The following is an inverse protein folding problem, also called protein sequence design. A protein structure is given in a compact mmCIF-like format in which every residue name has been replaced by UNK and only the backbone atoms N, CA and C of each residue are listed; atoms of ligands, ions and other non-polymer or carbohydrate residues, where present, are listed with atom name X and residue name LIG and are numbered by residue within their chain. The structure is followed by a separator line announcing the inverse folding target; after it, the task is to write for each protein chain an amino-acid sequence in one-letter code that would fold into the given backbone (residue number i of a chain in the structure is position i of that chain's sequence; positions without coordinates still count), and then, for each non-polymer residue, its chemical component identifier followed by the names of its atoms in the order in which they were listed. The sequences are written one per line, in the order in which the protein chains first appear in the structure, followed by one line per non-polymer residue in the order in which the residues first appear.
data_IF_125795567477
#
_entry.id   IF_125795567477
#
_cell.length_a   1.000
_cell.length_b   1.000
_cell.length_c   1.000
_cell.angle_alpha   90.00
_cell.angle_beta   90.00
_cell.angle_gamma   90.00
#
_symmetry.space_group_name_H-M   'P 1'
#
loop_
_entity.id
_entity.type
_entity.pdbx_description
1 polymer ?
#
# COMPACT_ATOMS: atom_id res chain seq x y z
N UNK A 1 1.80 -13.10 22.21
CA UNK A 1 3.15 -13.28 21.49
C UNK A 1 2.71 -13.85 19.80
N UNK A 2 3.24 -12.95 18.98
CA UNK A 2 2.76 -12.96 17.73
C UNK A 2 4.04 -13.90 16.74
N UNK A 3 3.69 -14.92 16.59
CA UNK A 3 4.87 -15.98 15.78
C UNK A 3 6.53 -16.04 16.74
N UNK A 4 6.70 -17.19 16.64
CA UNK A 4 8.33 -17.43 16.36
C UNK A 4 8.51 -18.96 15.40
N UNK A 5 8.91 -17.69 14.64
CA UNK A 5 9.98 -18.36 12.94
C UNK A 5 10.99 -19.49 13.97
N UNK A 6 10.61 -20.56 13.35
CA UNK A 6 11.76 -22.13 13.46
C UNK A 6 12.77 -21.72 12.34
N UNK A 7 12.01 -21.54 11.37
CA UNK A 7 12.59 -21.44 10.06
C UNK A 7 12.16 -20.57 8.45
N UNK A 8 13.13 -20.74 7.66
CA UNK A 8 12.21 -19.89 6.26
C UNK A 8 11.10 -20.37 6.04
N UNK A 9 10.75 -21.60 6.45
CA UNK A 9 9.82 -22.53 6.15
C UNK A 9 8.86 -22.91 7.40
N UNK A 10 9.27 -23.04 8.19
CA UNK A 10 8.24 -22.97 9.42
C UNK A 10 8.00 -22.35 10.50
N UNK A 11 6.86 -22.02 10.79
CA UNK A 11 6.64 -21.12 11.71
C UNK A 11 5.57 -21.47 13.16
N UNK A 12 5.88 -21.15 14.27
CA UNK A 12 4.86 -21.91 15.26
C UNK A 12 3.74 -21.06 15.06
N UNK A 13 2.55 -21.17 15.65
CA UNK A 13 1.46 -20.60 16.14
C UNK A 13 1.65 -20.96 17.72
N UNK A 14 1.20 -19.66 18.12
CA UNK A 14 0.98 -19.71 19.55
C UNK A 14 -0.34 -20.59 19.99
N UNK A 15 -0.93 -20.97 19.25
CA UNK A 15 -2.41 -21.36 19.74
C UNK A 15 -2.31 -22.75 20.26
N UNK A 16 -1.63 -23.63 19.61
CA UNK A 16 -1.40 -25.06 20.03
C UNK A 16 -0.36 -25.86 20.01
N UNK A 17 0.95 -25.35 19.03
CA UNK A 17 1.87 -26.05 18.56
C UNK A 17 1.57 -26.28 17.30
N UNK A 18 0.48 -26.00 16.33
CA UNK A 18 0.55 -26.44 15.30
C UNK A 18 1.33 -25.69 14.33
N UNK A 19 2.32 -26.43 13.67
CA UNK A 19 3.26 -26.22 13.13
C UNK A 19 2.64 -25.82 11.60
N UNK A 20 2.60 -24.78 11.10
CA UNK A 20 2.47 -24.29 9.74
C UNK A 20 3.46 -24.33 8.94
N UNK A 21 3.49 -25.31 7.84
CA UNK A 21 5.22 -25.34 6.99
C UNK A 21 4.20 -24.27 5.79
N UNK A 22 4.91 -23.20 5.53
CA UNK A 22 5.18 -22.40 4.78
C UNK A 22 5.72 -21.23 4.65
N UNK A 23 6.87 -21.18 3.50
CA UNK A 23 7.97 -20.22 2.53
C UNK A 23 7.48 -19.09 3.60
N UNK A 24 7.98 -18.27 4.67
CA UNK A 24 8.16 -17.09 4.42
C UNK A 24 8.77 -16.68 3.12
N UNK A 25 8.36 -16.14 2.04
CA UNK A 25 9.33 -15.76 1.43
C UNK A 25 8.56 -14.11 1.03
N UNK A 26 9.80 -13.14 0.76
CA UNK A 26 9.69 -11.66 0.02
C UNK A 26 9.31 -12.01 -1.47
N UNK A 27 8.92 -13.29 -2.01
CA UNK A 27 9.44 -13.81 -3.44
C UNK A 27 7.58 -14.32 -4.38
N UNK A 28 6.62 -15.25 -3.19
CA UNK A 28 5.41 -15.46 -3.65
C UNK A 28 4.86 -14.32 -3.38
N UNK A 29 4.16 -14.31 -4.72
CA UNK A 29 3.17 -13.12 -5.24
C UNK A 29 1.69 -12.70 -4.23
N UNK A 30 1.06 -14.06 -3.84
CA UNK A 30 0.08 -14.22 -2.98
C UNK A 30 0.02 -13.88 -1.42
N UNK A 31 1.35 -13.16 -0.67
CA UNK A 31 1.54 -12.68 0.33
C UNK A 31 1.04 -11.51 0.69
N UNK A 32 0.29 -11.43 1.84
CA UNK A 32 0.02 -10.14 2.18
C UNK A 32 1.14 -9.24 2.67
N UNK A 33 2.03 -9.79 3.25
CA UNK A 33 3.33 -8.96 3.25
C UNK A 33 4.83 -9.90 3.12
N UNK A 34 5.66 -9.38 2.95
CA UNK A 34 6.51 -10.05 2.88
C UNK A 34 7.09 -10.74 4.40
N UNK A 35 7.12 -12.37 4.04
CA UNK A 35 7.09 -13.35 5.46
C UNK A 35 6.13 -13.67 6.03
N UNK A 36 5.03 -12.95 5.53
CA UNK A 36 3.94 -14.23 5.47
C UNK A 36 3.27 -15.21 4.42
N UNK A 37 2.47 -16.55 5.01
CA UNK A 37 2.50 -17.66 4.13
C UNK A 37 1.18 -17.00 3.40
N UNK A 38 1.10 -17.50 1.65
CA UNK A 38 0.18 -17.22 1.26
C UNK A 38 -1.41 -17.45 1.65
N UNK A 39 -2.03 -16.51 1.31
CA UNK A 39 -3.95 -17.23 1.63
C UNK A 39 -4.37 -17.58 0.34
N UNK A 40 -3.95 -17.91 -0.42
CA UNK A 40 -4.51 -18.29 -1.56
C UNK A 40 -3.43 -19.60 -2.50
N UNK A 41 -3.84 -20.52 -2.83
CA UNK A 41 -3.81 -21.87 -3.79
C UNK A 41 -3.31 -21.25 -4.83
N UNK A 42 -4.32 -20.24 -5.13
CA UNK A 42 -4.56 -19.96 -6.81
C UNK A 42 -5.66 -21.03 -7.42
N UNK A 43 -6.07 -22.41 -6.60
CA UNK A 43 -7.29 -23.20 -6.79
C UNK A 43 -8.68 -22.99 -6.45
N UNK A 44 -9.59 -23.67 -6.47
CA UNK A 44 -11.14 -23.34 -5.57
C UNK A 44 -10.71 -24.02 -4.26
N UNK A 45 -11.37 -23.87 -3.57
CA UNK A 45 -11.33 -24.58 -2.30
C UNK A 45 -11.82 -25.58 -2.08
N UNK A 46 -10.54 -27.00 -2.24
CA UNK A 46 -11.49 -28.06 -2.76
C UNK A 46 -11.07 -28.58 -1.52
N UNK A 47 -12.34 -28.33 -0.01
CA UNK A 47 -12.35 -29.11 1.00
C UNK A 47 -11.12 -29.56 2.43
N UNK A 48 -10.15 -29.74 1.93
CA UNK A 48 -9.34 -30.97 2.74
C UNK A 48 -7.69 -29.74 2.46
N UNK A 49 -7.29 -28.79 2.02
CA UNK A 49 -5.90 -28.37 2.04
C UNK A 49 -6.59 -26.83 2.66
N UNK A 50 -6.57 -26.34 3.26
CA UNK A 50 -6.84 -25.05 4.10
C UNK A 50 -5.16 -24.24 3.87
N UNK A 51 -4.71 -23.11 3.11
CA UNK A 51 -3.87 -21.68 2.46
C UNK A 51 -3.37 -21.62 4.16
N UNK A 52 -1.97 -21.80 4.30
CA UNK A 52 -1.48 -21.44 5.75
C UNK A 52 -1.42 -20.14 5.89
N UNK A 53 -1.57 -19.24 5.13
CA UNK A 53 -2.36 -17.95 5.35
C UNK A 53 -3.84 -17.50 6.04
N UNK A 54 -4.72 -18.75 5.80
CA UNK A 54 -6.02 -18.45 6.08
C UNK A 54 -5.75 -19.01 7.64
N UNK A 55 -4.91 -20.08 7.93
CA UNK A 55 -4.79 -20.20 8.82
C UNK A 55 -4.50 -19.71 10.44
N UNK A 56 -3.52 -18.92 9.88
CA UNK A 56 -2.99 -17.67 10.36
C UNK A 56 -3.83 -16.56 10.65
N UNK A 57 -4.46 -15.86 9.49
CA UNK A 57 -5.60 -15.42 10.20
C UNK A 57 -6.66 -15.26 10.60
N UNK A 58 -7.13 -16.63 10.72
CA UNK A 58 -8.11 -17.43 11.51
C UNK A 58 -7.73 -17.42 12.97
N UNK A 59 -6.84 -17.71 13.48
CA UNK A 59 -5.77 -18.01 14.83
C UNK A 59 -5.66 -16.25 15.30
N UNK A 60 -5.38 -15.51 14.54
CA UNK A 60 -5.20 -14.15 14.44
C UNK A 60 -6.41 -13.33 15.56
N UNK A 61 -7.14 -13.61 14.60
CA UNK A 61 -8.46 -13.05 14.90
C UNK A 61 -9.28 -14.04 16.30
N UNK A 62 -8.95 -14.66 16.74
CA UNK A 62 -9.31 -16.04 17.73
C UNK A 62 -8.62 -15.56 19.11
N UNK A 63 -7.27 -15.25 18.86
CA UNK A 63 -6.60 -15.20 19.68
C UNK A 63 -6.21 -12.85 20.07
N UNK A 64 -6.87 -12.80 19.60
CA UNK A 64 -7.30 -11.25 19.49
C UNK A 64 -8.30 -10.96 20.53
N UNK A 65 -9.33 -11.76 19.93
CA UNK A 65 -11.06 -11.94 20.60
C UNK A 65 -10.78 -12.24 22.15
N UNK A 66 -9.86 -13.38 22.63
CA UNK A 66 -9.23 -13.78 23.59
C UNK A 66 -8.86 -12.86 24.25
N UNK A 67 -8.32 -12.41 23.97
CA UNK A 67 -7.25 -10.81 24.39
C UNK A 67 -8.43 -9.93 24.82
N UNK A 68 -9.48 -9.82 24.07
CA UNK A 68 -10.11 -8.74 24.15
C UNK A 68 -11.27 -9.04 25.47
N UNK A 69 -11.44 -10.23 25.94
CA UNK A 69 -12.33 -11.27 26.69
C UNK A 69 -13.96 -11.19 25.82
N UNK A 70 -13.64 -11.43 24.78
CA UNK A 70 -15.04 -11.61 23.80
C UNK A 70 -15.38 -13.18 23.37
N UNK A 71 -16.57 -13.13 23.26
CA UNK A 71 -16.63 -14.57 22.44
C UNK A 71 -17.56 -14.18 21.67
N UNK A 72 -17.01 -14.75 20.25
CA UNK A 72 -17.85 -14.42 19.04
C UNK A 72 -18.76 -14.80 18.46
N UNK A 73 -19.73 -14.87 17.61
CA UNK A 73 -20.66 -14.51 16.74
C UNK A 73 -20.40 -14.60 15.47
N UNK A 74 -20.08 -15.41 14.73
CA UNK A 74 -19.61 -16.10 13.40
C UNK A 74 -20.03 -15.57 12.35
N UNK A 75 -20.11 -14.48 11.33
CA UNK A 75 -21.10 -14.50 10.51
C UNK A 75 -20.00 -14.13 9.43
N UNK A 76 -20.13 -15.49 8.29
CA UNK A 76 -19.01 -15.26 6.78
C UNK A 76 -19.69 -15.47 5.88
N UNK A 77 -19.02 -14.58 4.74
CA UNK A 77 -19.86 -14.40 3.32
C UNK A 77 -18.40 -14.26 2.64
N UNK A 78 -19.03 -15.27 1.46
CA UNK A 78 -17.80 -16.12 0.89
C UNK A 78 -16.92 -17.47 1.34
N UNK A 79 -16.23 -17.98 0.54
CA UNK A 79 -15.77 -19.31 0.85
C UNK A 79 -14.41 -19.30 1.65
N UNK A 80 -13.44 -18.05 1.26
CA UNK A 80 -12.57 -17.68 2.16
C UNK A 80 -13.06 -17.78 3.41
N UNK A 81 -13.93 -16.94 4.20
CA UNK A 81 -14.38 -16.61 4.80
C UNK A 81 -15.42 -17.41 5.60
N UNK A 82 -15.81 -18.47 5.07
CA UNK A 82 -16.29 -19.82 5.71
C UNK A 82 -15.17 -20.39 6.03
N UNK A 83 -13.83 -20.77 5.10
CA UNK A 83 -13.07 -21.48 5.92
C UNK A 83 -12.41 -20.72 7.01
N UNK A 84 -12.18 -19.92 7.17
CA UNK A 84 -11.56 -19.07 8.23
C UNK A 84 -12.56 -19.00 9.77
N UNK A 85 -13.96 -18.64 9.51
CA UNK A 85 -14.89 -18.94 10.55
C UNK A 85 -14.77 -20.42 11.01
N UNK A 86 -14.74 -21.36 10.06
CA UNK A 86 -15.13 -22.65 10.58
C UNK A 86 -13.23 -23.06 11.27
N UNK A 87 -12.27 -22.92 11.18
CA UNK A 87 -10.89 -22.95 11.97
C UNK A 87 -11.51 -22.32 13.28
N UNK A 88 -11.94 -20.85 13.18
CA UNK A 88 -12.18 -20.21 14.28
C UNK A 88 -13.18 -21.21 15.62
N UNK A 89 -14.41 -21.52 14.82
CA UNK A 89 -15.09 -22.11 15.48
C UNK A 89 -15.02 -23.78 16.39
N UNK A 90 -13.85 -24.01 15.84
CA UNK A 90 -13.43 -25.30 15.78
C UNK A 90 -12.04 -24.58 17.10
N UNK A 91 -11.14 -24.02 16.85
CA UNK A 91 -10.58 -23.71 18.46
C UNK A 91 -11.50 -22.74 19.29
N UNK A 92 -12.71 -22.01 19.04
CA UNK A 92 -13.74 -21.98 20.06
C UNK A 92 -14.47 -22.93 21.18
N UNK A 93 -14.59 -23.93 20.56
CA UNK A 93 -14.91 -25.13 21.00
C UNK A 93 -14.20 -26.21 21.74
N UNK A 94 -13.10 -25.63 21.89
CA UNK A 94 -11.67 -26.53 23.01
C UNK A 94 -11.47 -25.50 23.84
N UNK A 95 -11.55 -24.38 24.47
CA UNK A 95 -11.37 -23.63 25.18
C UNK A 95 -11.77 -22.76 25.71
N UNK A 96 -13.42 -22.34 25.08
CA UNK A 96 -14.58 -21.77 25.74
C UNK A 96 -15.35 -22.23 26.26
N UNK A 97 -15.50 -23.24 27.18
CA UNK A 97 -16.54 -23.31 27.71
C UNK A 97 -15.93 -23.23 29.32
N UNK A 98 -17.22 -22.72 29.84
CA UNK A 98 -17.63 -22.24 31.16
C UNK A 98 -16.97 -20.53 31.40
N UNK A 99 -16.78 -20.00 30.48
CA UNK A 99 -15.87 -18.21 30.51
C UNK A 99 -17.55 -17.75 30.40
N UNK A 100 -17.59 -16.74 31.23
CA UNK A 100 -18.40 -15.23 31.15
C UNK A 100 -18.18 -14.28 30.47
N UNK A 101 -17.82 -14.52 29.46
CA UNK A 101 -17.71 -13.32 28.06
C UNK A 101 -18.38 -12.51 27.33
N UNK A 102 -17.72 -11.40 26.90
CA UNK A 102 -18.80 -10.67 26.67
C UNK A 102 -19.12 -11.24 25.03
N UNK A 103 -20.59 -11.02 24.91
CA UNK A 103 -20.67 -11.69 23.28
C UNK A 103 -20.40 -10.12 22.22
N UNK A 104 -19.63 -10.75 21.11
CA UNK A 104 -19.62 -9.48 19.85
C UNK A 104 -19.79 -10.75 18.52
N UNK A 105 -20.62 -9.63 17.84
CA UNK A 105 -20.65 -10.22 16.37
C UNK A 105 -19.67 -10.28 15.18
N UNK A 106 -18.92 -11.14 14.93
CA UNK A 106 -18.11 -11.04 13.66
C UNK A 106 -18.75 -11.41 12.07
N UNK A 107 -18.31 -10.43 11.50
CA UNK A 107 -18.76 -10.70 9.97
C UNK A 107 -16.97 -10.39 9.43
N UNK A 108 -16.95 -11.51 8.78
CA UNK A 108 -16.02 -11.93 7.82
C UNK A 108 -16.52 -11.98 6.18
N UNK A 109 -15.89 -11.30 5.43
CA UNK A 109 -16.54 -11.01 3.78
C UNK A 109 -15.29 -11.07 3.08
N UNK A 110 -15.51 -12.14 1.88
CA UNK A 110 -14.63 -12.15 1.31
C UNK A 110 -14.79 -11.05 -0.37
N UNK A 111 -13.83 -9.86 -0.14
CA UNK A 111 -12.95 -9.04 -1.46
C UNK A 111 -14.06 -9.69 -3.05
N UNK A 112 -13.85 -10.77 -2.87
CA UNK A 112 -14.02 -11.69 -4.34
C UNK A 112 -15.99 -11.29 -4.46
N UNK A 113 -16.48 -10.96 -3.41
CA UNK A 113 -18.05 -11.10 -3.71
C UNK A 113 -18.67 -9.34 -4.11
N UNK A 114 -17.80 -8.26 -4.06
CA UNK A 114 -16.98 -6.75 -4.75
C UNK A 114 -15.73 -6.51 -4.77
N UNK A 115 -16.15 -6.86 -6.36
CA UNK A 115 -14.90 -6.27 -7.38
C UNK A 115 -14.94 -4.69 -7.71
N UNK A 116 -16.34 -4.29 -6.99
CA UNK A 116 -16.18 -2.91 -8.07
C UNK A 116 -15.37 -1.88 -7.06
N UNK A 117 -15.95 -1.87 -5.83
CA UNK A 117 -15.23 -0.75 -4.95
C UNK A 117 -14.15 -0.69 -4.65
N UNK A 118 -13.46 -1.58 -4.80
CA UNK A 118 -11.49 -1.38 -5.18
C UNK A 118 -11.28 -1.09 -6.13
N UNK A 119 -11.96 -0.54 -7.04
CA UNK A 119 -11.47 -0.46 -8.75
C UNK A 119 -12.16 1.10 -9.10
N UNK A 120 -13.01 1.61 -8.24
CA UNK A 120 -13.55 3.01 -8.22
C UNK A 120 -12.27 4.09 -7.25
N UNK A 121 -12.07 5.22 -8.47
CA UNK A 121 -11.50 6.08 -7.84
C UNK A 121 -12.38 6.83 -7.13
N UNK A 122 -12.44 6.81 -5.84
CA UNK A 122 -13.78 7.72 -5.02
C UNK A 122 -13.25 9.30 -4.76
N UNK A 123 -13.83 10.24 -4.13
CA UNK A 123 -13.51 11.47 -3.53
C UNK A 123 -12.09 11.52 -2.60
N UNK A 124 -11.84 10.30 -2.24
CA UNK A 124 -11.15 10.27 -0.63
C UNK A 124 -9.89 10.90 -1.05
N UNK A 125 -9.32 11.88 -0.27
CA UNK A 125 -8.23 12.36 -0.94
C UNK A 125 -6.90 11.18 -0.23
N UNK A 126 -7.04 10.29 1.00
CA UNK A 126 -6.44 9.19 1.03
C UNK A 126 -6.37 8.43 -0.16
N UNK A 127 -6.80 7.91 -0.65
CA UNK A 127 -7.12 6.99 -1.73
C UNK A 127 -5.66 7.42 -3.10
N UNK A 128 -6.46 8.71 -3.53
CA UNK A 128 -5.59 9.60 -4.30
C UNK A 128 -4.10 9.30 -3.84
N UNK A 129 -3.54 9.87 -2.79
CA UNK A 129 -2.37 9.63 -2.29
C UNK A 129 -1.90 8.42 -2.49
N UNK A 130 -2.38 7.58 -1.92
CA UNK A 130 -2.13 6.17 -2.06
C UNK A 130 -2.29 5.06 -3.11
N UNK A 131 -2.51 5.66 -4.35
CA UNK A 131 -2.86 5.87 -5.54
C UNK A 131 -1.55 6.28 -5.96
N UNK A 132 -1.25 7.83 -5.90
CA UNK A 132 0.11 8.45 -6.45
C UNK A 132 1.42 7.99 -5.58
N UNK A 133 1.49 7.60 -4.79
CA UNK A 133 2.76 7.39 -4.49
C UNK A 133 3.50 5.80 -4.86
N UNK A 134 4.64 5.90 -4.79
CA UNK A 134 5.47 4.36 -5.46
C UNK A 134 5.61 3.65 -4.49
N UNK A 135 5.50 2.07 -4.88
CA UNK A 135 5.70 1.04 -4.49
C UNK A 135 7.03 0.38 -4.18
N UNK A 136 7.26 0.08 -3.44
CA UNK A 136 8.61 -0.62 -3.28
C UNK A 136 8.48 -2.00 -3.86
N UNK A 137 9.73 -1.82 -5.41
CA UNK A 137 9.99 -2.87 -6.02
C UNK A 137 10.33 -3.82 -5.39
N UNK A 138 9.44 -5.11 -5.44
CA UNK A 138 10.18 -6.71 -4.96
C UNK A 138 11.28 -7.00 -6.08
N UNK A 139 12.30 -6.99 -5.14
CA UNK A 139 13.87 -7.74 -5.79
C UNK A 139 13.23 -9.36 -6.22
N UNK A 140 13.48 -8.96 -7.24
CA UNK A 140 13.13 -10.25 -7.90
C UNK A 140 14.77 -11.15 -8.14
N UNK A 141 14.97 -11.89 -6.91
CA UNK A 141 16.29 -12.58 -7.33
C UNK A 141 16.23 -13.82 -8.83
N UNK A 142 16.41 -13.57 -9.16
CA UNK A 142 16.94 -14.32 -10.22
C UNK A 142 18.02 -15.35 -10.18
N UNK A 143 17.63 -16.05 -8.96
CA UNK A 143 18.57 -17.59 -8.88
C UNK A 143 17.69 -18.33 -8.62
N UNK A 144 16.34 -18.55 -9.31
CA UNK A 144 16.36 -20.71 -9.81
C UNK A 144 17.57 -20.80 -10.67
N UNK A 145 18.21 -21.20 -9.98
CA UNK A 145 19.10 -22.45 -10.60
C UNK A 145 18.64 -23.34 -11.05
N UNK A 146 18.92 -22.78 -12.42
CA UNK A 146 18.08 -23.76 -13.53
C UNK A 146 19.11 -25.35 -12.97
N UNK A 147 18.09 -26.27 -12.59
CA UNK A 147 18.47 -28.00 -12.36
C UNK A 147 17.96 -28.61 -13.40
N UNK A 148 19.03 -28.97 -14.29
CA UNK A 148 18.16 -29.28 -15.67
C UNK A 148 17.38 -30.79 -15.67
N UNK A 149 17.22 -31.04 -14.76
CA UNK A 149 16.80 -32.64 -14.79
C UNK A 149 14.94 -32.88 -13.72
N UNK A 150 14.57 -31.59 -13.91
CA UNK A 150 12.73 -31.61 -12.99
C UNK A 150 12.61 -31.26 -14.96
N UNK A 151 10.76 -32.13 -14.66
CA UNK A 151 9.95 -31.52 -15.86
C UNK A 151 9.49 -30.47 -16.03
N UNK A 152 9.21 -29.11 -16.30
CA UNK A 152 8.59 -28.43 -15.81
C UNK A 152 7.12 -28.42 -15.48
N UNK A 153 6.65 -28.58 -14.33
CA UNK A 153 5.01 -28.21 -13.64
C UNK A 153 4.75 -27.01 -14.59
N UNK A 154 3.81 -27.42 -15.42
CA UNK A 154 2.88 -26.10 -15.86
C UNK A 154 3.27 -24.92 -15.38
N UNK A 155 3.90 -24.01 -15.93
CA UNK A 155 4.26 -22.65 -14.86
C UNK A 155 2.86 -22.17 -14.87
N UNK A 156 2.07 -22.43 -13.91
CA UNK A 156 0.87 -21.69 -13.71
C UNK A 156 0.89 -19.73 -13.70
N UNK A 157 0.42 -19.16 -14.36
CA UNK A 157 0.24 -17.84 -14.46
C UNK A 157 0.70 -17.53 -12.89
N UNK A 158 1.00 -17.11 -12.02
CA UNK A 158 1.03 -16.63 -10.87
C UNK A 158 0.51 -15.39 -11.16
N UNK A 159 -0.44 -14.76 -10.65
CA UNK A 159 -0.45 -13.45 -10.51
C UNK A 159 -0.26 -12.45 -9.81
N UNK A 160 1.00 -11.36 -10.55
CA UNK A 160 1.41 -10.80 -10.17
C UNK A 160 0.71 -9.76 -9.27
N UNK A 161 0.78 -9.24 -7.89
CA UNK A 161 0.13 -8.61 -6.99
C UNK A 161 1.48 -7.08 -6.65
N UNK A 162 1.08 -5.86 -6.52
CA UNK A 162 1.71 -4.88 -6.46
C UNK A 162 1.78 -4.75 -4.50
N UNK A 163 3.72 -4.74 -4.17
CA UNK A 163 3.41 -4.73 -3.46
C UNK A 163 2.48 -3.61 -2.33
N UNK A 164 2.23 -4.04 -1.27
CA UNK A 164 2.08 -3.19 -0.23
C UNK A 164 2.68 -1.69 0.47
N UNK A 165 3.71 -2.24 0.61
CA UNK A 165 5.13 -1.00 1.35
C UNK A 165 4.87 0.07 0.34
N UNK A 166 4.06 0.76 0.90
CA UNK A 166 4.11 2.88 -0.05
C UNK A 166 5.42 3.23 0.72
N UNK A 167 5.56 3.90 -0.08
CA UNK A 167 6.92 4.64 0.37
C UNK A 167 6.50 6.40 -0.29
N UNK A 168 6.76 6.91 0.68
CA UNK A 168 6.61 8.69 0.67
C UNK A 168 8.42 8.50 -0.26
N UNK A 169 8.46 9.76 -1.04
CA UNK A 169 9.77 10.06 -1.42
C UNK A 169 10.34 11.26 -0.50
N UNK A 170 11.22 11.31 0.64
CA UNK A 170 11.44 12.25 1.69
C UNK A 170 12.57 12.73 0.90
N UNK A 171 13.03 12.63 -0.14
CA UNK A 171 14.38 13.11 -0.89
C UNK A 171 14.02 14.41 -1.43
N UNK A 172 12.40 14.83 -1.24
CA UNK A 172 11.84 16.05 -1.93
C UNK A 172 11.65 16.76 -1.35
N UNK A 173 11.49 17.01 0.14
CA UNK A 173 11.26 17.54 0.95
C UNK A 173 12.73 18.40 0.70
N UNK A 174 13.85 18.11 0.39
CA UNK A 174 15.25 18.60 0.58
C UNK A 174 15.44 19.23 -0.89
N UNK A 175 15.99 20.43 -1.19
CA UNK A 175 16.00 21.15 -1.89
C UNK A 175 17.58 20.25 -2.95
N UNK A 176 17.16 20.58 -4.39
CA UNK A 176 18.04 19.75 -5.45
C UNK A 176 19.52 20.20 -5.37
N UNK A 177 19.92 21.26 -4.73
CA UNK A 177 21.02 21.58 -4.56
C UNK A 177 22.27 21.48 -2.98
N UNK A 178 20.98 21.02 -2.31
CA UNK A 178 21.22 20.79 -0.75
C UNK A 178 21.26 19.36 -0.53
N UNK A 179 20.79 18.66 -1.20
CA UNK A 179 20.65 17.04 -1.02
C UNK A 179 22.12 16.06 -0.80
N UNK A 180 23.31 16.71 -1.78
CA UNK A 180 24.00 16.18 -1.34
C UNK A 180 25.18 16.42 -0.56
N UNK A 181 24.74 17.14 0.19
CA UNK A 181 25.39 18.13 1.48
C UNK A 181 24.67 17.89 3.00
N UNK A 182 23.21 17.72 2.65
CA UNK A 182 22.68 17.03 3.77
C UNK A 182 22.27 15.74 4.33
N UNK A 183 22.28 14.61 3.04
CA UNK A 183 22.62 13.12 2.99
C UNK A 183 23.66 12.76 4.13
N UNK A 184 24.93 13.66 3.78
CA UNK A 184 25.70 13.23 4.46
C UNK A 184 25.58 14.05 5.75
N UNK A 185 25.15 15.06 6.37
CA UNK A 185 24.63 15.84 7.92
C UNK A 185 23.43 14.87 8.53
N UNK A 186 22.94 13.87 7.86
CA UNK A 186 22.08 13.17 8.84
C UNK A 186 22.25 11.91 9.61
N UNK A 187 22.35 12.31 11.25
CA UNK A 187 23.20 10.74 11.70
C UNK A 187 23.03 9.50 10.74
N UNK A 188 24.08 8.56 10.69
CA UNK A 188 23.59 7.54 9.85
C UNK A 188 22.91 6.20 10.57
N UNK A 189 22.67 6.67 12.15
CA UNK A 189 21.51 6.59 12.96
C UNK A 189 19.75 6.70 12.91
N UNK A 190 19.79 7.99 12.05
CA UNK A 190 18.44 8.77 12.05
C UNK A 190 18.14 8.08 9.98
N UNK A 191 19.35 8.16 9.22
CA UNK A 191 18.92 7.30 8.31
C UNK A 191 18.55 5.78 8.11
N UNK A 192 19.35 5.32 9.29
CA UNK A 192 19.17 3.53 9.16
C UNK A 192 17.00 3.80 9.98
N UNK A 193 17.37 4.92 11.22
CA UNK A 193 15.47 5.30 11.60
C UNK A 193 14.35 5.27 10.15
N UNK A 194 14.95 6.25 9.62
CA UNK A 194 13.36 6.61 8.50
C UNK A 194 13.30 5.52 7.30
N UNK A 195 14.82 5.09 6.86
CA UNK A 195 14.63 3.84 5.78
C UNK A 195 13.87 2.80 6.54
N UNK A 196 13.50 2.58 8.05
CA UNK A 196 13.02 1.44 8.14
C UNK A 196 13.59 0.58 8.86
N UNK A 197 13.30 -0.68 9.08
CA UNK A 197 13.87 -1.65 9.21
C UNK A 197 14.70 -2.80 8.10
N UNK A 198 14.42 -2.07 6.89
CA UNK A 198 15.00 -3.19 5.78
C UNK A 198 16.21 -2.68 5.44
N UNK A 199 17.23 -1.69 5.59
CA UNK A 199 18.31 -1.54 5.27
C UNK A 199 19.26 -2.03 5.01
N UNK A 200 19.15 -3.60 4.92
CA UNK A 200 19.87 -4.51 4.61
C UNK A 200 19.85 -5.66 3.88
N UNK A 201 20.20 -5.35 2.78
CA UNK A 201 21.24 -6.38 2.18
C UNK A 201 22.01 -6.84 2.98
N UNK A 202 21.89 -7.68 3.75
CA UNK A 202 23.05 -8.28 4.67
C UNK A 202 22.01 -9.87 4.96
N UNK A 203 22.79 -9.69 3.44
CA UNK A 203 22.60 -11.99 3.94
C UNK A 203 23.51 -11.93 2.26
N UNK A 204 24.98 -11.55 2.67
CA UNK A 204 25.97 -12.24 1.73
C UNK A 204 26.76 -12.79 3.46
N UNK A 205 26.93 -14.18 3.17
CA UNK A 205 28.15 -14.69 3.97
C UNK A 205 28.94 -14.18 5.02
N UNK A 206 29.09 -14.20 6.04
CA UNK A 206 29.52 -14.05 7.59
C UNK A 206 30.82 -14.35 6.99
N UNK A 207 31.83 -13.57 6.47
CA UNK A 207 33.42 -14.51 6.62
C UNK A 207 34.17 -13.41 7.87
N UNK A 208 34.47 -13.94 8.78
CA UNK A 208 35.15 -12.71 9.68
C UNK A 208 36.36 -12.08 9.50
N UNK A 209 36.65 -11.07 9.35
CA UNK A 209 37.90 -10.16 9.73
C UNK A 209 37.85 -8.80 9.08
N UNK A 210 38.25 -8.20 9.25
CA UNK A 210 38.61 -6.43 8.93
C UNK A 210 39.83 -6.27 7.97
N UNK A 211 39.69 -5.93 7.03
CA UNK A 211 41.09 -5.17 6.19
C UNK A 211 40.20 -3.90 5.69
N UNK A 212 40.60 -2.54 5.26
CA UNK A 212 40.51 -1.62 4.61
C UNK A 212 40.98 -1.52 3.64
N UNK A 213 40.18 -1.01 2.46
CA UNK A 213 40.46 -0.23 1.45
C UNK A 213 39.05 0.34 0.71
N UNK A 214 39.45 1.71 0.88
CA UNK A 214 38.63 2.23 -0.49
C UNK A 214 38.19 2.27 -1.73
N UNK A 215 37.14 1.66 -2.15
CA UNK A 215 36.90 1.32 -3.40
C UNK A 215 35.22 1.89 -3.19
N UNK A 216 34.74 2.94 -3.68
CA UNK A 216 33.44 3.45 -3.85
C UNK A 216 33.05 2.74 -5.28
N UNK A 217 32.10 1.97 -4.61
CA UNK A 217 31.16 0.90 -5.25
C UNK A 217 29.92 2.32 -5.28
N UNK A 218 29.60 2.92 -6.68
CA UNK A 218 28.30 3.66 -6.73
C UNK A 218 27.30 2.89 -7.04
N UNK A 219 26.59 2.45 -5.48
CA UNK A 219 25.55 1.43 -5.00
C UNK A 219 24.74 2.62 -4.99
N UNK A 220 23.46 2.80 -5.49
CA UNK A 220 22.58 3.53 -5.09
C UNK A 220 22.10 3.79 -3.99
N UNK A 221 22.45 4.76 -3.07
CA UNK A 221 22.29 4.92 -1.51
C UNK A 221 20.98 4.78 -1.72
N UNK A 222 20.25 3.96 -0.74
CA UNK A 222 18.71 3.28 -0.85
C UNK A 222 18.11 4.83 -0.72
N UNK A 223 16.94 4.96 -1.71
CA UNK A 223 16.37 6.12 -1.48
C UNK A 223 15.01 6.60 -0.23
N UNK A 224 15.87 7.94 0.42
CA UNK A 224 15.08 7.75 1.85
C UNK A 224 13.65 8.20 1.57
N UNK A 225 12.97 6.85 2.05
CA UNK A 225 11.79 6.79 1.95
C UNK A 225 10.62 6.82 3.04
N UNK A 226 9.88 7.54 3.44
CA UNK A 226 9.05 7.35 4.62
C UNK A 226 7.87 6.01 4.59
N UNK A 227 6.82 6.12 5.11
CA UNK A 227 5.80 4.91 5.63
C UNK A 227 4.76 5.63 6.62
N UNK A 228 3.45 5.51 6.16
CA UNK A 228 2.66 6.14 6.61
C UNK A 228 2.42 5.23 8.29
N UNK A 229 2.84 4.31 8.28
CA UNK A 229 2.47 3.36 9.26
C UNK A 229 3.62 3.38 10.49
N UNK A 230 4.63 4.35 10.18
CA UNK A 230 5.98 4.33 10.85
C UNK A 230 5.39 4.96 12.03
N UNK A 231 4.60 5.51 12.26
CA UNK A 231 4.23 6.71 13.66
C UNK A 231 2.64 6.49 13.85
N UNK A 232 2.52 5.88 15.55
CA UNK A 232 1.26 6.15 16.11
C UNK A 232 0.72 7.78 15.69
N UNK A 233 1.33 8.67 16.08
CA UNK A 233 0.91 10.16 15.02
C UNK A 233 0.01 10.02 14.00
N UNK A 234 1.00 9.60 13.24
CA UNK A 234 0.57 9.34 11.38
C UNK A 234 -0.90 8.68 11.83
N UNK A 235 -1.24 7.75 12.12
CA UNK A 235 -2.45 7.41 11.95
C UNK A 235 -3.91 8.15 12.22
N UNK A 236 -3.45 9.22 13.50
CA UNK A 236 -4.45 10.01 13.61
C UNK A 236 -4.55 11.36 12.38
N UNK A 237 -3.56 11.13 11.94
CA UNK A 237 -3.78 12.05 10.77
C UNK A 237 -4.14 11.36 9.64
N UNK A 238 -4.06 10.28 9.01
CA UNK A 238 -5.06 9.42 8.25
C UNK A 238 -6.08 9.59 8.52
N UNK A 239 -6.50 8.93 10.13
CA UNK A 239 -8.62 9.33 10.07
C UNK A 239 -8.88 10.20 10.20
N UNK A 240 -8.34 11.55 10.06
CA UNK A 240 -8.58 12.52 10.18
C UNK A 240 -9.08 13.03 8.48
N UNK A 241 -8.67 12.32 7.76
CA UNK A 241 -8.54 12.23 6.27
C UNK A 241 -9.55 11.15 5.70
N UNK A 242 -9.87 10.45 5.95
CA UNK A 242 -10.71 9.18 5.64
C UNK A 242 -11.78 9.54 4.86
N UNK A 243 -12.69 10.43 5.37
CA UNK A 243 -14.24 10.84 4.91
C UNK A 243 -13.90 12.84 4.35
N UNK A 244 -12.94 13.06 3.69
CA UNK A 244 -12.26 14.48 2.80
C UNK A 244 -11.89 13.96 1.87
N UNK A 245 -12.72 14.75 1.14
CA UNK A 245 -12.25 15.47 -0.33
C UNK A 245 -10.54 16.05 -0.38
N UNK A 246 -10.34 16.31 -1.76
CA UNK A 246 -8.92 16.60 -1.87
C UNK A 246 -8.55 18.05 -1.52
N UNK A 247 -9.58 18.85 -1.87
CA UNK A 247 -9.67 20.43 -1.18
C UNK A 247 -9.99 20.76 0.06
N UNK A 248 -10.46 19.87 0.65
CA UNK A 248 -10.80 19.95 2.26
C UNK A 248 -9.44 19.62 3.10
N UNK A 249 -9.16 18.50 2.42
CA UNK A 249 -7.74 17.23 2.99
C UNK A 249 -6.72 18.27 2.92
N UNK A 250 -6.49 18.95 1.78
CA UNK A 250 -5.60 19.88 1.39
C UNK A 250 -5.66 21.15 2.53
N UNK A 251 -6.36 21.59 3.08
CA UNK A 251 -6.14 22.93 3.98
C UNK A 251 -6.63 22.19 5.24
N UNK A 252 -6.89 21.15 5.33
CA UNK A 252 -6.60 19.90 6.52
C UNK A 252 -5.03 20.39 6.76
N UNK A 253 -4.45 19.51 5.89
CA UNK A 253 -3.26 19.22 5.63
C UNK A 253 -2.29 20.18 5.93
N UNK A 254 -2.98 21.87 5.44
CA UNK A 254 -2.27 23.20 5.60
C UNK A 254 -2.03 23.42 7.31
N UNK A 255 -3.21 23.46 7.88
CA UNK A 255 -3.55 23.62 9.01
C UNK A 255 -2.84 22.61 10.16
N UNK A 256 -2.62 21.71 9.65
CA UNK A 256 -1.69 20.49 10.90
C UNK A 256 -0.26 21.20 10.98
N UNK A 257 0.03 21.32 9.34
CA UNK A 257 1.91 21.89 9.55
C UNK A 257 2.00 22.97 10.08
N UNK A 258 0.72 24.36 9.90
CA UNK A 258 0.69 25.74 10.59
C UNK A 258 0.59 25.26 12.20
N UNK A 259 0.11 24.43 12.82
CA UNK A 259 -0.32 24.06 14.23
C UNK A 259 1.71 23.24 14.77
N UNK A 260 2.25 22.71 13.69
CA UNK A 260 3.56 21.79 13.61
C UNK A 260 4.62 23.27 13.91
N UNK A 261 4.32 24.07 12.94
CA UNK A 261 5.37 25.38 13.17
C UNK A 261 5.31 25.98 14.23
N UNK A 262 3.98 26.49 14.54
CA UNK A 262 3.61 27.20 16.11
C UNK A 262 4.36 26.37 17.14
N UNK A 263 4.28 25.04 17.03
CA UNK A 263 4.75 24.45 18.57
C UNK A 263 5.99 24.46 18.11
N UNK A 264 7.16 24.34 17.27
CA UNK A 264 8.39 24.40 17.01
C UNK A 264 9.09 26.18 16.81
N UNK A 265 8.12 27.27 17.38
CA UNK A 265 8.36 28.37 17.70
C UNK A 265 8.94 29.04 16.02
N UNK A 266 8.66 28.36 14.83
CA UNK A 266 8.98 28.89 13.54
C UNK A 266 8.29 29.77 13.08
N UNK A 267 9.06 30.75 12.40
CA UNK A 267 7.80 31.94 11.92
C UNK A 267 6.77 31.20 10.44
N UNK A 268 5.40 31.52 10.97
CA UNK A 268 4.74 31.10 9.85
C UNK A 268 4.71 32.20 8.54
N UNK A 269 4.54 31.67 7.43
CA UNK A 269 4.66 32.40 6.03
C UNK A 269 3.52 33.00 5.69
N UNK A 270 2.46 32.83 6.46
CA UNK A 270 1.09 32.98 5.67
C UNK A 270 -0.01 32.99 6.90
N UNK A 271 -0.17 34.39 7.68
CA UNK A 271 -1.38 34.54 8.28
C UNK A 271 -2.50 35.20 7.81
N UNK A 272 -3.53 34.59 6.81
CA UNK A 272 -4.68 35.12 6.39
C UNK A 272 -5.37 34.22 5.33
N UNK A 273 -4.41 33.56 4.72
CA UNK A 273 -5.31 32.86 3.23
C UNK A 273 -6.17 31.77 3.69
N UNK A 274 -7.41 31.66 3.62
CA UNK A 274 -7.93 29.69 4.02
C UNK A 274 -7.46 28.81 2.63
N UNK A 275 -7.55 29.48 1.61
CA UNK A 275 -6.71 28.26 0.63
C UNK A 275 -5.70 28.02 1.01
N UNK A 276 -5.84 26.61 0.38
CA UNK A 276 -4.11 25.85 0.60
C UNK A 276 -3.52 25.88 -0.84
N UNK A 277 -2.43 26.12 -1.49
CA UNK A 277 -1.34 25.77 -2.53
C UNK A 277 -0.27 24.80 -2.19
N UNK A 278 -0.08 24.07 -3.15
CA UNK A 278 1.11 22.98 -3.09
C UNK A 278 2.29 23.96 -2.88
N UNK A 279 2.67 25.16 -3.12
CA UNK A 279 3.90 26.00 -2.88
C UNK A 279 3.60 26.23 -1.85
N UNK A 280 2.42 26.64 -0.86
CA UNK A 280 2.91 26.81 0.52
C UNK A 280 3.11 25.76 1.29
N UNK A 281 2.41 24.63 1.16
CA UNK A 281 2.37 22.94 1.93
C UNK A 281 4.43 22.87 1.86
N UNK A 282 4.50 23.16 0.29
CA UNK A 282 6.36 22.81 0.95
C UNK A 282 6.90 23.52 1.23
N UNK A 283 6.99 24.95 0.69
CA UNK A 283 7.47 25.67 1.95
C UNK A 283 7.37 25.38 3.35
N UNK A 284 6.33 25.08 3.87
CA UNK A 284 6.36 24.76 5.36
C UNK A 284 6.99 23.41 5.96
N UNK A 285 6.80 22.67 4.83
CA UNK A 285 7.91 21.35 5.65
C UNK A 285 9.10 21.45 4.99
N UNK A 286 9.60 22.48 3.98
CA UNK A 286 10.98 22.78 4.10
C UNK A 286 11.51 23.45 5.81
N UNK A 287 10.61 23.86 5.78
CA UNK A 287 11.03 25.27 7.36
C UNK A 287 11.03 23.77 8.19
N UNK A 288 10.19 23.00 8.82
CA UNK A 288 10.26 22.00 9.27
C UNK A 288 11.39 21.14 9.36
N UNK A 289 11.98 20.91 8.23
CA UNK A 289 13.09 19.85 7.68
C UNK A 289 14.66 20.44 8.08
N UNK A 290 14.19 21.70 8.77
CA UNK A 290 15.83 22.77 8.15
C UNK A 290 16.58 22.35 10.15
N UNK A 291 15.81 21.45 10.86
CA UNK A 291 16.40 21.29 11.75
C UNK A 291 16.08 19.94 12.37
N UNK A 292 17.17 19.00 12.65
CA UNK A 292 16.95 17.62 12.46
C UNK A 292 16.26 17.21 13.77
N UNK A 293 15.76 17.55 14.74
CA UNK A 293 14.80 17.52 15.74
C UNK A 293 13.47 18.20 15.33
N UNK A 294 13.30 18.70 14.89
CA UNK A 294 12.14 19.01 14.15
C UNK A 294 11.64 18.35 13.26
N UNK A 295 12.36 17.84 12.20
CA UNK A 295 12.02 16.78 11.01
C UNK A 295 11.62 15.13 11.90
N UNK A 296 12.58 15.06 12.42
CA UNK A 296 11.94 14.06 13.64
C UNK A 296 10.71 13.75 14.36
N UNK A 297 10.18 14.85 14.82
CA UNK A 297 9.36 14.84 15.42
C UNK A 297 8.20 15.25 14.33
N UNK A 298 8.11 16.01 13.25
CA UNK A 298 7.25 16.34 12.55
C UNK A 298 6.95 15.53 11.57
N UNK A 299 7.53 14.12 11.62
CA UNK A 299 8.11 13.35 10.39
C UNK A 299 6.97 12.54 9.39
N UNK A 300 5.48 12.68 10.35
CA UNK A 300 4.33 11.88 9.90
C UNK A 300 3.67 13.13 9.28
N UNK A 301 3.30 14.71 9.65
CA UNK A 301 2.72 15.17 9.29
C UNK A 301 3.69 16.14 7.83
N UNK A 302 4.77 15.67 7.82
CA UNK A 302 5.74 16.20 6.52
C UNK A 302 5.60 15.13 5.50
N UNK A 303 5.55 13.40 5.70
CA UNK A 303 5.68 12.54 4.93
C UNK A 303 4.08 12.88 4.45
N UNK A 304 2.70 13.36 5.15
CA UNK A 304 1.16 13.55 4.70
C UNK A 304 1.37 14.05 4.13
N UNK A 305 2.41 15.77 4.10
CA UNK A 305 1.82 16.93 2.93
C UNK A 305 3.19 16.77 1.70
N UNK A 306 3.83 15.91 1.95
CA UNK A 306 4.94 15.54 0.68
C UNK A 306 3.96 13.95 -0.37
N UNK A 307 3.12 13.22 0.12
CA UNK A 307 2.18 12.71 -0.44
C UNK A 307 0.99 13.40 -0.85
N UNK A 308 0.31 14.25 -0.57
CA UNK A 308 -0.67 15.18 -0.72
C UNK A 308 0.22 16.14 -2.10
N UNK A 309 0.82 16.42 -1.88
CA UNK A 309 1.92 17.11 -3.02
C UNK A 309 2.23 16.48 -4.50
N UNK A 310 2.28 15.04 -4.54
CA UNK A 310 2.13 14.09 -5.03
C UNK A 310 0.74 13.66 -5.93
N UNK A 311 0.02 13.15 -5.05
CA UNK A 311 -1.30 13.34 -5.58
C UNK A 311 -2.32 14.60 -6.57
N UNK A 312 -1.50 15.74 -6.05
CA UNK A 312 -2.00 17.09 -6.38
C UNK A 312 -1.32 17.33 -8.15
N UNK A 313 0.54 16.74 -8.11
CA UNK A 313 1.41 17.12 -9.54
C UNK A 313 0.09 16.43 -10.62
N UNK A 314 1.22 16.69 -11.55
CA UNK A 314 0.78 16.11 -12.59
C UNK A 314 1.81 15.21 -13.30
N UNK A 315 1.77 14.22 -14.04
CA UNK A 315 -0.03 13.83 -14.63
C UNK A 315 -0.77 13.12 -13.86
N UNK A 316 -0.22 12.70 -12.03
CA UNK A 316 -1.26 12.00 -11.18
C UNK A 316 -2.62 12.87 -11.29
N UNK A 317 -2.73 14.10 -10.90
CA UNK A 317 -3.88 14.90 -10.77
C UNK A 317 -4.95 14.61 -11.78
N UNK A 318 -4.70 15.10 -13.25
CA UNK A 318 -5.18 15.11 -14.43
C UNK A 318 -5.81 13.95 -14.31
N UNK A 319 -4.71 12.59 -14.17
CA UNK A 319 -5.35 11.16 -14.47
C UNK A 319 -6.18 10.68 -13.59
N UNK A 320 -6.23 10.96 -12.32
CA UNK A 320 -7.21 10.51 -11.41
C UNK A 320 -8.60 11.30 -11.50
N UNK A 321 -8.44 12.43 -11.94
CA UNK A 321 -10.19 13.06 -12.45
C UNK A 321 -10.66 12.70 -13.73
N UNK A 322 -9.50 12.09 -14.37
CA UNK A 322 -10.18 11.45 -15.69
C UNK A 322 -10.98 10.28 -15.52
N UNK A 323 -10.43 9.14 -14.47
CA UNK A 323 -10.98 8.56 -14.05
C UNK A 323 -12.16 8.04 -13.48
N UNK A 324 -12.55 9.19 -12.07
CA UNK A 324 -13.66 9.49 -11.57
C UNK A 324 -14.36 10.03 -12.36
N UNK A 325 -14.04 10.47 -13.56
CA UNK A 325 -14.94 11.08 -14.48
C UNK A 325 -15.68 10.05 -15.30
N UNK A 326 -14.83 9.15 -15.77
CA UNK A 326 -15.34 7.76 -16.38
C UNK A 326 -16.02 7.11 -16.11
N UNK A 327 -15.54 6.85 -14.34
CA UNK A 327 -16.81 5.47 -13.58
C UNK A 327 -17.93 6.52 -13.60
N UNK A 328 -18.11 7.55 -12.79
CA UNK A 328 -19.10 8.07 -13.09
C UNK A 328 -19.79 8.15 -14.52
N UNK A 329 -19.11 8.46 -15.93
CA UNK A 329 -20.52 8.05 -16.68
C UNK A 329 -20.93 6.54 -16.88
N UNK A 330 -19.92 5.83 -16.60
CA UNK A 330 -20.31 4.06 -16.97
C UNK A 330 -21.23 3.87 -16.03
N UNK A 331 -21.44 4.41 -14.20
CA UNK A 331 -22.28 4.26 -13.19
C UNK A 331 -23.78 4.66 -13.88
N UNK A 332 -23.32 5.93 -14.66
CA UNK A 332 -24.63 6.38 -14.83
C UNK A 332 -25.28 5.48 -16.18
N UNK A 333 -24.75 5.15 -17.20
CA UNK A 333 -25.33 4.80 -17.95
C UNK A 333 -25.37 3.00 -17.98
N UNK A 334 -24.82 2.24 -16.85
CA UNK A 334 -25.41 1.32 -16.59
C UNK A 334 -26.37 0.93 -16.34
N UNK A 335 -27.63 2.03 -16.16
CA UNK A 335 -29.01 1.86 -15.88
C UNK A 335 -29.12 2.02 -17.18
N UNK A 336 -29.03 1.86 -18.39
CA UNK A 336 -29.58 2.47 -19.62
C UNK A 336 -29.70 1.19 -20.48
N UNK A 337 -28.44 0.73 -20.69
CA UNK A 337 -28.33 -0.47 -21.52
C UNK A 337 -26.71 -1.04 -21.45
N UNK A 338 -26.60 -2.22 -21.70
CA UNK A 338 -25.28 -2.41 -21.73
C UNK A 338 -24.82 -2.28 -23.25
N UNK A 339 -25.33 -2.29 -24.19
CA UNK A 339 -24.95 -1.74 -25.51
C UNK A 339 -24.38 -0.25 -25.59
N UNK A 340 -25.19 0.58 -24.53
CA UNK A 340 -24.60 2.57 -24.25
C UNK A 340 -23.33 1.91 -23.35
N UNK A 341 -23.39 1.28 -22.17
CA UNK A 341 -21.97 0.98 -21.78
C UNK A 341 -20.94 0.98 -22.38
N UNK A 342 -21.05 -0.31 -23.57
CA UNK A 342 -20.13 -0.73 -24.68
C UNK A 342 -19.80 0.76 -25.70
N UNK A 343 -20.65 1.45 -25.74
CA UNK A 343 -20.25 2.72 -26.57
C UNK A 343 -19.41 3.91 -25.75
N UNK A 344 -19.84 3.70 -24.45
CA UNK A 344 -18.73 4.67 -23.53
C UNK A 344 -17.26 4.14 -23.91
N UNK A 345 -17.14 2.85 -23.26
CA UNK A 345 -15.69 2.40 -22.83
C UNK A 345 -15.47 2.35 -24.74
N UNK A 346 -15.56 2.27 -25.86
CA UNK A 346 -14.97 2.25 -27.03
C UNK A 346 -14.46 3.75 -26.97
N UNK A 347 -15.70 5.10 -26.90
CA UNK A 347 -14.95 6.37 -26.84
C UNK A 347 -14.24 6.34 -26.15
N UNK A 348 -14.09 6.32 -24.96
CA UNK A 348 -12.87 6.07 -23.74
C UNK A 348 -11.69 5.85 -24.55
N UNK A 349 -11.69 4.43 -25.55
CA UNK A 349 -10.60 3.70 -25.99
C UNK A 349 -9.94 4.25 -27.38
N UNK A 350 -11.07 5.33 -28.16
CA UNK A 350 -10.44 5.93 -29.10
C UNK A 350 -10.30 7.54 -28.75
N UNK A 351 -10.84 8.19 -27.01
CA UNK A 351 -10.41 9.31 -26.88
C UNK A 351 -9.06 9.51 -26.50
N UNK A 352 -8.26 8.04 -25.69
CA UNK A 352 -7.35 7.94 -25.58
C UNK A 352 -5.94 7.52 -26.51
N UNK A 353 -6.55 7.36 -27.55
CA UNK A 353 -5.88 6.81 -28.53
C UNK A 353 -5.60 8.27 -29.71
N UNK A 354 -6.24 8.93 -29.98
CA UNK A 354 -6.49 9.78 -30.46
C UNK A 354 -6.09 11.41 -30.17
N UNK A 355 -5.05 11.50 -29.20
CA UNK A 355 -4.32 12.87 -28.31
C UNK A 355 -2.99 12.70 -29.37
N UNK A 356 -2.48 11.78 -30.35
CA UNK A 356 -1.61 11.67 -31.33
C UNK A 356 -1.17 12.57 -32.19
N UNK A 357 -2.71 12.92 -32.41
CA UNK A 357 -2.49 14.01 -34.12
C UNK A 357 -2.56 15.00 -34.34
N UNK A 358 -2.67 15.86 -33.30
CA UNK A 358 -2.59 17.25 -33.59
C UNK A 358 -1.56 18.39 -32.26
N UNK A 359 -0.27 17.91 -32.84
CA UNK A 359 0.73 18.67 -32.57
C UNK A 359 2.03 18.33 -33.78
N UNK A 360 1.64 18.81 -34.77
CA UNK A 360 3.28 18.88 -35.75
C UNK A 360 3.93 20.26 -35.23
N UNK A 361 5.58 19.74 -34.96
CA UNK A 361 6.26 20.50 -34.39
C UNK A 361 7.23 20.37 -33.11
N UNK A 362 8.25 19.75 -33.57
CA UNK A 362 8.98 19.69 -32.64
C UNK A 362 9.70 19.62 -31.62
N UNK A 363 9.69 18.24 -30.68
CA UNK A 363 10.02 18.29 -29.44
C UNK A 363 10.01 16.59 -29.36
N UNK A 364 11.07 15.66 -28.96
CA UNK A 364 10.54 14.30 -28.53
C UNK A 364 10.71 14.26 -27.81
N UNK A 365 9.21 13.88 -26.74
CA UNK A 365 8.99 13.22 -25.80
C UNK A 365 7.20 12.97 -25.93
N UNK A 366 7.55 11.47 -26.09
CA UNK A 366 6.00 10.45 -26.48
C UNK A 366 4.71 11.20 -25.46
N UNK A 367 3.89 11.83 -26.15
CA UNK A 367 2.55 12.53 -24.99
C UNK A 367 1.98 10.74 -25.11
N UNK A 368 2.38 10.76 -24.02
CA UNK A 368 1.11 9.35 -23.56
C UNK A 368 -0.17 10.18 -23.68
N UNK A 369 -1.20 9.00 -24.00
CA UNK A 369 -2.68 9.29 -23.27
C UNK A 369 -3.25 9.71 -22.35
N UNK A 370 -3.88 10.51 -21.45
CA UNK A 370 -4.21 10.67 -20.25
C UNK A 370 -4.38 8.99 -19.90
N UNK A 371 -4.63 7.96 -20.09
CA UNK A 371 -5.01 7.15 -19.59
C UNK A 371 -4.27 6.22 -20.35
N UNK A 372 -3.64 5.01 -19.54
CA UNK A 372 -3.39 3.69 -20.17
C UNK A 372 -3.92 2.43 -20.72
N UNK A 373 -3.05 1.91 -21.46
CA UNK A 373 -4.35 0.57 -21.45
C UNK A 373 -4.30 -0.52 -20.54
N UNK A 374 -3.58 -0.20 -19.55
CA UNK A 374 -4.00 -0.93 -18.40
C UNK A 374 -5.83 -0.62 -17.53
N UNK A 375 -4.97 1.06 -17.87
CA UNK A 375 -6.26 2.14 -17.18
C UNK A 375 -7.68 1.90 -17.92
N UNK A 376 -7.41 1.66 -18.93
CA UNK A 376 -8.65 1.17 -20.03
C UNK A 376 -9.05 -0.45 -19.65
N UNK A 377 -8.31 -1.27 -19.60
CA UNK A 377 -8.63 -2.50 -18.98
C UNK A 377 -9.33 -2.54 -17.75
N UNK A 378 -9.07 -1.68 -16.95
CA UNK A 378 -9.48 -1.38 -15.68
C UNK A 378 -11.25 -1.13 -16.15
N UNK A 379 -11.44 0.02 -16.51
CA UNK A 379 -12.70 0.84 -16.67
C UNK A 379 -13.96 -0.21 -17.59
N UNK A 380 -12.81 -1.18 -18.52
CA UNK A 380 -13.61 -2.18 -19.26
C UNK A 380 -14.51 -3.24 -18.49
N UNK A 381 -13.18 -3.95 -16.99
CA UNK A 381 -13.66 -4.51 -16.06
C UNK A 381 -14.64 -3.46 -15.38
N UNK A 382 -14.97 -2.89 -14.58
CA UNK A 382 -15.80 -1.69 -14.28
C UNK A 382 -16.75 -1.55 -14.96
N UNK A 383 -16.80 -1.39 -16.17
CA UNK A 383 -18.26 -1.30 -17.15
C UNK A 383 -19.06 -3.01 -17.12
N UNK A 384 -17.89 -3.94 -17.30
CA UNK A 384 -19.01 -5.53 -17.33
C UNK A 384 -19.55 -5.58 -15.86
N UNK A 385 -18.77 -5.45 -14.49
CA UNK A 385 -19.00 -5.37 -12.94
C UNK A 385 -20.55 -4.84 -13.37
N UNK A 386 -20.45 -3.67 -13.29
CA UNK A 386 -21.68 -2.52 -13.40
C UNK A 386 -23.09 -2.97 -14.48
N UNK A 387 -22.68 -3.68 -15.84
CA UNK A 387 -23.46 -4.24 -16.50
C UNK A 387 -24.23 -5.51 -15.14
N UNK A 388 -23.60 -6.23 -14.40
CA UNK A 388 -24.22 -6.99 -13.84
C UNK A 388 -24.00 -8.67 -14.49
N UNK A 389 -23.08 -9.10 -15.59
CA UNK A 389 -23.04 -9.69 -16.09
C UNK A 389 -21.51 -10.15 -15.17
#
# INVERSE_FOLDING_TARGET
MIFSPISSRTFVLPSEGIIAESYLSNHREDSLSPGLPSISTGKPFDGDEVPPGLTLTAQFLYHLANKMDLKLDIFSLGDTSRAIGKLMMDMSSLYDVGRNKSSAGLLIVDRTIDLLTPCLHGESFLDRMLSSLPRKERTSSCYAAKNPQTPSEHSQATVKRSPLDIKVPFESAFGKEETKSRTSMLSESMMAFVSGWNSAEVDSEVTWLPDYSDEAHDGKVGTLSGSFLSNYAGVRYLEALLDTGAKDGLVLIKKLLMEALQLEKLSSPSKGRQTASISELRSMVQMLCQHELSLVRNRGIIQLALAAEMALQEPQSTRWEAFTSAERILSVTSAETTQSLASEIRDFINTSTSVESHKQGNTMGSTQGLLTFQDILLLTIVGYILAGE
#
